data_IF_818877526680
#
_entry.id   IF_818877526680
#
_cell.length_a   1.000
_cell.length_b   1.000
_cell.length_c   1.000
_cell.angle_alpha   90.00
_cell.angle_beta   90.00
_cell.angle_gamma   90.00
#
_symmetry.space_group_name_H-M   'P 1'
#
loop_
_entity.id
_entity.type
_entity.pdbx_description
1 polymer ?
#
# COMPACT_ATOMS: atom_id res chain seq x y z
N UNK A 1 -2.59 -7.65 -9.10
CA UNK A 1 -0.77 -7.89 -8.91
C UNK A 1 -1.38 -8.77 -7.75
N UNK A 2 -0.06 -9.35 -6.98
CA UNK A 2 -0.23 -9.81 -5.51
C UNK A 2 -0.04 -8.59 -4.30
N UNK A 3 -0.09 -8.75 -3.41
CA UNK A 3 -0.18 -7.97 -1.99
C UNK A 3 1.28 -7.66 -2.23
N UNK A 4 1.81 -8.41 -2.38
CA UNK A 4 3.80 -7.74 -2.50
C UNK A 4 4.25 -6.37 -3.54
N UNK A 5 3.66 -7.18 -4.73
CA UNK A 5 3.65 -6.56 -5.55
C UNK A 5 2.47 -5.06 -5.74
N UNK A 6 1.40 -4.84 -4.70
CA UNK A 6 0.82 -3.51 -4.35
C UNK A 6 1.85 -2.84 -3.27
N UNK A 7 2.22 -3.88 -2.97
CA UNK A 7 3.28 -3.13 -1.55
C UNK A 7 4.67 -2.60 -2.22
N UNK A 8 5.51 -3.29 -3.24
CA UNK A 8 6.89 -3.12 -3.97
C UNK A 8 6.47 -1.73 -4.87
N UNK A 9 5.12 -2.25 -5.24
CA UNK A 9 4.99 -0.80 -6.48
C UNK A 9 4.33 0.67 -5.82
N UNK A 10 3.62 0.82 -4.47
CA UNK A 10 3.93 1.72 -3.53
C UNK A 10 5.42 2.53 -2.93
N UNK A 11 6.17 1.61 -2.39
CA UNK A 11 6.86 1.49 -1.59
C UNK A 11 8.26 2.53 -2.75
N UNK A 12 8.37 2.18 -3.74
CA UNK A 12 8.87 2.18 -5.03
C UNK A 12 8.78 3.95 -5.39
N UNK A 13 7.53 4.14 -5.45
CA UNK A 13 7.07 5.65 -5.45
C UNK A 13 8.00 6.21 -4.89
N UNK A 14 7.96 6.14 -3.76
CA UNK A 14 7.87 6.85 -2.42
C UNK A 14 9.77 7.66 -2.59
N UNK A 15 10.17 8.61 -1.93
CA UNK A 15 10.78 9.05 -2.03
C UNK A 15 12.19 8.20 -0.39
N UNK A 16 13.48 8.07 -0.60
CA UNK A 16 14.06 7.27 0.49
C UNK A 16 13.78 7.59 1.93
N UNK A 17 13.42 8.83 2.15
CA UNK A 17 13.28 9.52 3.47
C UNK A 17 11.95 8.77 3.38
N UNK A 18 10.49 8.78 3.15
CA UNK A 18 9.78 8.31 3.03
C UNK A 18 9.57 6.79 3.85
N UNK A 19 10.61 5.85 2.54
CA UNK A 19 10.69 4.60 2.59
C UNK A 19 10.99 3.86 3.98
N UNK A 20 12.50 4.40 4.85
CA UNK A 20 12.77 4.84 6.28
C UNK A 20 11.44 5.07 7.35
N UNK A 21 10.39 5.36 7.15
CA UNK A 21 9.13 5.67 7.97
C UNK A 21 8.68 4.67 7.51
N UNK A 22 7.92 3.65 6.64
CA UNK A 22 7.88 2.00 6.26
C UNK A 22 7.98 1.54 7.88
N UNK A 23 6.94 0.91 7.65
CA UNK A 23 7.16 -0.58 8.89
C UNK A 23 6.67 -1.61 8.53
N UNK A 24 6.11 -1.93 7.35
CA UNK A 24 5.56 -2.84 6.56
C UNK A 24 3.78 -2.42 6.35
N UNK A 25 3.30 -4.18 5.88
CA UNK A 25 2.20 -4.03 5.43
C UNK A 25 1.56 -5.24 6.08
N UNK A 26 0.54 -5.06 5.86
CA UNK A 26 -0.30 -5.89 6.66
C UNK A 26 -1.76 -5.98 5.52
N UNK A 27 -2.48 -7.93 5.68
CA UNK A 27 -4.00 -7.78 4.62
C UNK A 27 -5.08 -6.62 5.02
N UNK A 28 -5.45 -6.08 4.40
CA UNK A 28 -6.39 -5.64 4.06
C UNK A 28 -7.90 -5.72 3.41
N UNK A 29 -8.68 -6.04 3.37
CA UNK A 29 -9.99 -6.22 2.81
C UNK A 29 -10.33 -4.95 2.33
N UNK A 30 -11.02 -4.76 1.40
CA UNK A 30 -11.86 -3.78 0.25
C UNK A 30 -12.54 -4.08 -0.66
N UNK A 31 -13.98 -3.42 -0.78
CA UNK A 31 -15.15 -4.16 -1.49
C UNK A 31 -15.02 -3.23 -2.84
N UNK A 32 -14.81 -3.71 -4.18
CA UNK A 32 -15.20 -3.20 -5.46
C UNK A 32 -13.74 -2.69 -5.32
N UNK A 33 -12.55 -3.36 -5.34
CA UNK A 33 -11.34 -3.58 -5.47
C UNK A 33 -10.64 -4.97 -5.93
N UNK A 34 -9.73 -5.24 -6.57
CA UNK A 34 -8.44 -6.07 -7.00
C UNK A 34 -7.56 -7.03 -6.03
N UNK A 35 -7.67 -5.74 -5.08
CA UNK A 35 -6.18 -6.08 -4.49
C UNK A 35 -6.54 -4.86 -3.47
N UNK A 36 -6.22 -5.34 -2.00
CA UNK A 36 -5.63 -3.94 -0.82
C UNK A 36 -5.02 -4.15 0.02
N UNK A 37 -4.09 -3.67 0.44
CA UNK A 37 -2.75 -3.63 1.65
C UNK A 37 -3.43 -2.36 2.29
N UNK A 38 -3.12 -3.07 3.76
CA UNK A 38 -2.87 -1.70 4.74
C UNK A 38 -1.32 -0.93 5.17
N UNK A 39 -0.89 -0.35 4.59
CA UNK A 39 0.55 0.16 5.51
C UNK A 39 0.76 0.83 6.18
N UNK A 40 1.65 0.06 7.34
CA UNK A 40 1.73 0.86 8.49
C UNK A 40 3.04 1.37 8.55
N UNK A 41 3.28 2.54 9.62
CA UNK A 41 4.36 3.71 9.68
C UNK A 41 4.82 3.09 10.83
N UNK A 42 5.91 3.63 11.33
CA UNK A 42 6.94 3.54 12.30
C UNK A 42 5.96 4.55 13.75
N UNK A 43 5.49 5.92 13.48
CA UNK A 43 5.29 6.50 14.06
C UNK A 43 3.56 5.99 14.27
N UNK A 44 3.19 4.54 14.42
CA UNK A 44 2.03 3.84 14.30
C UNK A 44 0.67 4.42 13.24
N UNK A 45 0.64 5.56 12.75
CA UNK A 45 0.01 5.82 11.58
C UNK A 45 0.34 4.86 10.47
N UNK A 46 -0.78 4.81 9.59
CA UNK A 46 -1.28 3.77 8.81
C UNK A 46 -2.07 4.45 7.69
N UNK A 47 -1.76 4.07 6.38
CA UNK A 47 -2.73 4.33 5.03
C UNK A 47 -2.87 2.86 4.24
N UNK A 48 -4.21 2.68 3.57
CA UNK A 48 -4.57 1.57 2.38
C UNK A 48 -4.19 1.80 1.48
N UNK A 49 -3.41 1.10 0.39
CA UNK A 49 -2.83 1.39 -0.88
C UNK A 49 -4.23 -0.15 -1.55
N UNK A 50 -4.49 0.36 -2.96
CA UNK A 50 -5.41 -0.68 -3.22
C UNK A 50 -5.56 -0.81 -5.09
N UNK A 51 -5.49 -1.62 -5.41
CA UNK A 51 -5.92 -1.95 -6.91
C UNK A 51 -7.52 -1.87 -7.04
N UNK A 52 -7.69 -0.71 -8.10
CA UNK A 52 -8.76 -0.59 -8.45
C UNK A 52 -9.56 -1.51 -9.95
N UNK A 53 -10.55 -1.93 -10.08
CA UNK A 53 -11.00 -3.00 -11.36
C UNK A 53 -10.54 -2.13 -12.48
N UNK A 54 -10.22 -1.05 -12.64
CA UNK A 54 -9.76 -0.46 -13.79
C UNK A 54 -8.16 -0.78 -13.89
N UNK A 55 -7.67 -1.22 -13.20
CA UNK A 55 -5.72 -1.56 -13.01
C UNK A 55 -5.17 -0.49 -12.08
N UNK A 56 -5.57 1.15 -11.91
CA UNK A 56 -5.08 1.98 -11.21
C UNK A 56 -4.65 1.54 -9.69
N UNK A 57 -3.77 2.00 -9.44
CA UNK A 57 -3.47 1.97 -7.99
C UNK A 57 -3.89 3.29 -7.37
N UNK A 58 -4.32 3.41 -5.77
CA UNK A 58 -4.55 4.70 -5.05
C UNK A 58 -4.24 4.16 -3.89
N UNK A 59 -3.81 5.54 -3.15
CA UNK A 59 -3.63 5.23 -1.07
C UNK A 59 -4.12 6.54 -0.55
N UNK A 60 -4.42 6.41 0.55
CA UNK A 60 -5.18 7.32 1.33
C UNK A 60 -5.01 6.88 2.50
#
# INVERSE_FOLDING_TARGET
>A
MSKQELFDYYYNLMSEEYRQEIKGYEDFHMDNVINSIKVNFKNDSWIRVYQLQNKNVEWY
#
